data_IF_601291272192
#
_entry.id   IF_601291272192
#
_cell.length_a   1.000
_cell.length_b   1.000
_cell.length_c   1.000
_cell.angle_alpha   90.00
_cell.angle_beta   90.00
_cell.angle_gamma   90.00
#
_symmetry.space_group_name_H-M   'P 1'
#
loop_
_entity.id
_entity.type
_entity.pdbx_description
1 polymer ?
#
# COMPACT_ATOMS: atom_id res chain seq x y z
N UNK A 1 6.05 11.60 59.98
CA UNK A 1 5.52 12.93 59.17
C UNK A 1 4.55 12.15 57.97
N UNK A 2 3.44 12.53 57.84
CA UNK A 2 2.62 12.22 56.40
C UNK A 2 2.47 13.00 55.28
N UNK A 3 2.26 11.14 54.32
CA UNK A 3 2.05 11.36 52.68
C UNK A 3 2.72 12.85 52.07
N UNK A 4 3.18 12.52 50.74
CA UNK A 4 3.15 12.61 49.63
C UNK A 4 3.11 11.69 48.58
N UNK A 5 2.11 10.81 48.22
CA UNK A 5 2.10 10.24 46.80
C UNK A 5 1.04 11.28 46.37
N UNK A 6 0.54 11.12 45.07
CA UNK A 6 -0.60 11.52 43.88
C UNK A 6 0.08 12.74 43.66
N UNK A 7 0.88 12.93 42.92
CA UNK A 7 0.68 14.07 41.55
C UNK A 7 1.35 13.83 40.28
N UNK A 8 1.54 12.07 39.80
CA UNK A 8 1.30 12.02 38.69
C UNK A 8 1.11 11.24 37.66
N UNK A 9 -0.12 10.56 37.94
CA UNK A 9 -1.29 9.84 37.54
C UNK A 9 -2.46 9.88 36.25
N UNK A 10 -2.72 11.26 36.44
CA UNK A 10 -3.56 12.34 35.99
C UNK A 10 -3.02 12.57 34.08
N UNK A 11 -1.94 12.76 33.88
CA UNK A 11 -1.79 13.73 33.09
C UNK A 11 -0.93 12.92 31.84
N UNK A 12 -0.56 11.70 32.05
CA UNK A 12 0.07 10.69 30.82
C UNK A 12 -0.97 9.77 30.27
N UNK A 13 -1.91 9.98 30.87
CA UNK A 13 -3.09 9.25 30.11
C UNK A 13 -4.21 10.09 28.77
N UNK A 14 -4.39 11.29 28.53
CA UNK A 14 -4.63 11.72 27.31
C UNK A 14 -4.12 11.43 26.25
N UNK A 15 -2.55 11.60 26.55
CA UNK A 15 -1.82 11.73 25.04
C UNK A 15 -1.40 10.05 24.81
N UNK A 16 -1.42 9.24 25.56
CA UNK A 16 -1.35 8.13 25.11
C UNK A 16 -2.84 7.17 24.43
N UNK A 17 -3.77 7.69 25.20
CA UNK A 17 -4.96 7.67 24.61
C UNK A 17 -5.04 8.49 22.94
N UNK A 18 -4.58 9.23 22.55
CA UNK A 18 -4.44 10.06 21.71
C UNK A 18 -3.79 9.55 20.55
N UNK A 19 -2.53 9.20 21.28
CA UNK A 19 -0.98 8.31 20.54
C UNK A 19 -1.76 6.46 20.48
N UNK A 20 -2.42 6.42 20.96
CA UNK A 20 -3.10 4.82 20.76
C UNK A 20 -4.16 4.97 19.19
N UNK A 21 -4.65 6.28 20.06
CA UNK A 21 -5.80 6.34 18.38
C UNK A 21 -5.48 6.51 16.95
N UNK A 22 -4.72 7.30 16.54
CA UNK A 22 -3.43 7.66 16.01
C UNK A 22 -2.80 6.57 15.27
N UNK A 23 -2.57 6.00 16.42
CA UNK A 23 -1.69 4.12 16.21
C UNK A 23 -2.20 3.24 15.45
N UNK A 24 -3.70 2.82 15.98
CA UNK A 24 -4.77 2.17 15.93
C UNK A 24 -5.40 2.75 14.43
N UNK A 25 -5.40 4.07 14.03
CA UNK A 25 -5.95 4.35 12.75
C UNK A 25 -4.91 4.06 11.47
N UNK A 26 -3.68 3.95 11.99
CA UNK A 26 -2.16 3.99 11.02
C UNK A 26 -2.43 2.44 10.94
N UNK A 27 -2.36 1.73 11.92
CA UNK A 27 -2.15 -0.14 12.15
C UNK A 27 -3.61 -0.78 10.96
N UNK A 28 -5.03 -0.02 10.75
CA UNK A 28 -5.93 -0.11 10.23
C UNK A 28 -6.06 0.01 9.36
N UNK A 29 -5.11 1.39 8.37
CA UNK A 29 -4.55 1.43 7.18
C UNK A 29 -3.98 0.31 6.36
N UNK A 30 -3.15 0.01 7.50
CA UNK A 30 -2.04 -0.95 6.60
C UNK A 30 -2.52 -2.55 6.31
N UNK A 31 -3.26 -2.74 7.45
CA UNK A 31 -3.87 -3.81 7.45
C UNK A 31 -5.34 -4.24 5.97
N UNK A 32 -5.80 -2.66 5.82
CA UNK A 32 -6.55 -2.39 4.79
C UNK A 32 -5.59 -2.88 3.37
N UNK A 33 -4.50 -2.05 3.50
CA UNK A 33 -3.44 -1.78 2.23
C UNK A 33 -2.87 -3.39 1.74
N UNK A 34 -2.48 -4.18 3.22
CA UNK A 34 -1.65 -5.41 2.92
C UNK A 34 -2.96 -6.43 2.29
N UNK A 35 -4.19 -6.24 3.15
CA UNK A 35 -5.51 -7.50 2.64
C UNK A 35 -5.72 -7.03 1.19
N UNK A 36 -6.07 -5.67 0.90
CA UNK A 36 -5.82 -5.26 -0.68
C UNK A 36 -4.72 -5.70 -1.58
N UNK A 37 -3.76 -5.55 -1.31
CA UNK A 37 -2.47 -6.17 -1.59
C UNK A 37 -2.92 -7.74 -2.09
N UNK A 38 -2.59 -8.18 -0.99
CA UNK A 38 -2.94 -9.92 -1.23
C UNK A 38 -4.32 -10.34 -1.74
N UNK A 39 -5.53 -9.76 -1.98
CA UNK A 39 -6.67 -10.15 -2.47
C UNK A 39 -5.95 -9.46 -4.34
N UNK A 40 -5.44 -8.61 -4.34
CA UNK A 40 -5.20 -8.56 -6.06
C UNK A 40 -4.04 -9.93 -6.27
N UNK A 41 -3.22 -10.18 -5.61
CA UNK A 41 -2.46 -11.57 -6.12
C UNK A 41 -3.33 -12.62 -6.27
N UNK A 42 -4.77 -12.72 -5.25
CA UNK A 42 -5.15 -14.05 -4.98
C UNK A 42 -6.21 -13.95 -6.42
N UNK A 43 -6.33 -12.67 -7.31
CA UNK A 43 -6.94 -12.69 -8.67
C UNK A 43 -6.10 -13.44 -9.61
N UNK A 44 -4.57 -13.69 -9.44
CA UNK A 44 -4.34 -14.06 -10.55
C UNK A 44 -3.07 -15.49 -10.42
N UNK A 45 -3.17 -15.69 -9.26
CA UNK A 45 -1.99 -17.32 -8.77
C UNK A 45 -3.13 -17.84 -7.40
N UNK A 46 -2.93 -18.76 -7.60
CA UNK A 46 -3.86 -19.79 -5.95
C UNK A 46 -2.71 -18.97 -5.08
N UNK A 47 -3.00 -18.32 -4.02
CA UNK A 47 -1.94 -18.28 -2.61
C UNK A 47 -1.95 -18.91 -1.99
N UNK A 48 -1.68 -19.75 -1.11
CA UNK A 48 -2.07 -21.25 0.07
C UNK A 48 -2.54 -20.44 1.33
N UNK A 49 -3.43 -20.76 2.34
CA UNK A 49 -3.45 -20.49 3.42
C UNK A 49 -2.19 -19.49 4.62
N UNK A 50 -1.07 -20.27 4.37
CA UNK A 50 0.35 -20.18 4.82
C UNK A 50 1.08 -19.20 4.24
N UNK A 51 1.27 -19.12 2.88
CA UNK A 51 1.62 -18.01 1.68
C UNK A 51 0.66 -16.63 2.12
N UNK A 52 -0.53 -16.70 2.11
CA UNK A 52 -1.60 -15.77 2.76
C UNK A 52 -1.08 -15.12 4.14
N UNK A 53 -0.67 -15.87 5.00
CA UNK A 53 -0.23 -15.32 6.34
C UNK A 53 0.79 -14.89 6.24
N UNK A 54 1.87 -15.99 5.15
CA UNK A 54 3.26 -14.91 5.45
C UNK A 54 3.38 -13.74 4.33
N UNK A 55 2.90 -13.42 3.46
CA UNK A 55 2.24 -12.24 3.10
C UNK A 55 1.82 -11.05 3.58
N UNK A 56 0.88 -11.52 4.30
CA UNK A 56 0.41 -10.68 5.13
C UNK A 56 1.30 -10.15 6.24
N UNK A 57 2.08 -10.67 7.23
CA UNK A 57 2.81 -10.64 8.02
C UNK A 57 4.07 -9.33 7.43
N UNK A 58 4.60 -9.98 6.58
CA UNK A 58 5.87 -9.46 5.56
C UNK A 58 5.28 -7.51 5.06
N UNK A 59 4.03 -7.80 4.40
CA UNK A 59 3.38 -6.58 3.94
C UNK A 59 3.15 -5.56 5.20
N UNK A 60 2.49 -6.00 6.09
CA UNK A 60 2.84 -4.92 7.36
C UNK A 60 3.99 -4.52 7.83
N UNK A 61 5.02 -4.93 7.69
CA UNK A 61 6.29 -4.97 8.13
C UNK A 61 7.28 -3.52 6.86
N UNK A 62 6.89 -4.20 5.69
CA UNK A 62 7.11 -3.33 4.27
C UNK A 62 6.24 -1.54 4.51
N UNK A 63 5.07 -1.85 5.00
CA UNK A 63 4.23 -0.68 5.48
C UNK A 63 4.77 0.00 6.68
N UNK A 64 5.17 -0.38 7.78
CA UNK A 64 5.69 -0.08 8.87
C UNK A 64 7.16 0.49 8.60
N UNK A 65 8.03 -0.15 7.49
CA UNK A 65 9.11 0.35 7.14
C UNK A 65 9.31 1.96 6.39
N UNK A 66 8.06 2.01 5.31
CA UNK A 66 7.77 2.62 4.05
C UNK A 66 6.96 4.09 5.22
N UNK A 67 6.46 3.79 6.28
CA UNK A 67 6.03 5.05 7.36
C UNK A 67 7.21 5.62 8.27
N UNK A 68 8.23 4.79 8.57
CA UNK A 68 9.37 4.78 8.88
C UNK A 68 10.33 6.09 8.25
N UNK A 69 10.50 5.40 7.06
CA UNK A 69 11.11 6.21 5.82
C UNK A 69 10.35 7.62 5.72
N UNK A 70 9.32 7.63 5.68
CA UNK A 70 8.39 9.24 5.60
C UNK A 70 9.06 10.01 6.53
N UNK A 71 8.65 9.38 7.89
CA UNK A 71 8.89 10.43 9.11
C UNK A 71 9.85 10.64 9.49
N UNK A 72 11.30 10.01 9.23
CA UNK A 72 12.41 10.42 8.80
C UNK A 72 13.10 11.09 8.07
N UNK A 73 12.60 10.69 6.48
CA UNK A 73 13.33 11.20 5.55
C UNK A 73 12.52 12.13 4.56
N UNK A 74 11.43 12.86 5.00
CA UNK A 74 10.33 13.64 3.77
C UNK A 74 10.97 14.84 3.53
N UNK A 75 11.53 15.48 4.42
CA UNK A 75 12.28 17.01 3.79
C UNK A 75 13.54 16.56 3.37
N UNK A 76 14.05 15.71 3.36
CA UNK A 76 15.47 15.38 2.79
C UNK A 76 15.69 14.93 1.32
N UNK A 77 17.08 15.64 0.68
CA UNK A 77 17.15 14.86 -0.73
C UNK A 77 17.34 13.55 -0.71
N UNK A 78 17.42 12.60 0.63
CA UNK A 78 17.31 11.49 0.32
C UNK A 78 16.34 10.69 0.38
N UNK A 79 15.03 11.31 0.97
CA UNK A 79 13.80 10.77 0.52
C UNK A 79 13.37 9.66 -0.23
N UNK A 80 13.61 10.33 -1.72
CA UNK A 80 13.30 9.54 -2.92
C UNK A 80 13.57 7.56 -2.67
N UNK A 81 15.37 8.07 -2.62
CA UNK A 81 16.04 6.93 -2.66
C UNK A 81 15.71 6.20 -1.79
N UNK A 82 15.39 6.39 -0.09
CA UNK A 82 15.25 5.53 0.93
C UNK A 82 13.83 5.08 0.63
N UNK A 83 12.78 5.88 0.21
CA UNK A 83 11.59 5.07 -0.05
C UNK A 83 11.09 4.08 -1.14
N UNK A 84 12.14 4.36 -2.00
CA UNK A 84 12.01 3.09 -3.30
C UNK A 84 12.84 2.34 -2.66
N UNK A 85 13.65 2.04 -1.89
CA UNK A 85 14.39 1.18 -1.07
C UNK A 85 12.85 0.48 -0.45
N UNK A 86 13.02 1.10 0.48
CA UNK A 86 10.91 0.68 0.95
C UNK A 86 9.97 -0.26 0.10
N UNK A 87 10.00 0.12 -0.93
CA UNK A 87 9.17 -0.01 -1.79
C UNK A 87 9.22 -1.43 -2.66
N UNK A 88 10.73 -1.60 -2.72
CA UNK A 88 11.36 -3.00 -3.20
C UNK A 88 11.26 -3.85 -2.68
N UNK A 89 11.17 -3.83 -1.57
CA UNK A 89 10.97 -4.81 -0.78
C UNK A 89 9.59 -5.39 -0.82
N UNK A 90 8.82 -4.93 -1.40
CA UNK A 90 7.22 -6.05 -2.09
C UNK A 90 7.61 -7.14 -2.64
N UNK A 91 8.56 -6.18 -3.65
CA UNK A 91 8.54 -7.49 -4.90
C UNK A 91 9.20 -8.77 -4.63
N UNK A 92 10.41 -8.45 -2.87
CA UNK A 92 11.35 -9.58 -2.96
C UNK A 92 10.22 -10.34 -1.97
N UNK A 93 9.66 -9.79 -1.10
CA UNK A 93 8.58 -10.27 -0.18
C UNK A 93 7.57 -11.49 -1.17
N UNK A 94 6.96 -10.95 -2.25
CA UNK A 94 6.70 -12.17 -3.58
C UNK A 94 7.04 -13.06 -3.67
N UNK A 95 8.40 -12.61 -4.14
CA UNK A 95 9.42 -13.97 -4.92
C UNK A 95 10.00 -14.90 -3.60
N UNK A 96 9.78 -14.42 -2.03
CA UNK A 96 10.51 -14.98 -1.28
C UNK A 96 8.94 -16.64 -1.05
N UNK A 97 8.03 -15.48 -0.55
CA UNK A 97 6.75 -16.11 -0.11
C UNK A 97 6.31 -17.11 -1.35
N UNK A 98 6.02 -16.96 -2.75
CA UNK A 98 4.84 -17.66 -3.50
C UNK A 98 6.35 -18.16 -4.65
N UNK A 99 7.32 -17.77 -3.89
CA UNK A 99 8.48 -18.73 -5.08
C UNK A 99 8.65 -17.87 -6.62
N UNK A 100 9.33 -17.78 -7.38
CA UNK A 100 9.78 -17.02 -8.37
C UNK A 100 8.72 -17.41 -9.97
N UNK A 101 8.14 -18.48 -10.00
CA UNK A 101 7.22 -19.10 -10.79
C UNK A 101 6.38 -18.11 -10.54
N UNK A 102 5.53 -17.93 -9.50
CA UNK A 102 4.53 -18.17 -9.31
C UNK A 102 4.28 -16.39 -9.29
N UNK A 103 5.55 -15.47 -8.81
CA UNK A 103 5.66 -14.37 -8.89
C UNK A 103 5.87 -13.65 -10.48
N UNK A 104 6.53 -14.50 -10.74
CA UNK A 104 6.73 -13.83 -12.57
C UNK A 104 5.65 -14.07 -13.35
N UNK A 105 4.54 -15.32 -12.85
CA UNK A 105 3.00 -14.84 -13.46
C UNK A 105 2.22 -14.08 -13.18
N UNK A 106 2.39 -13.78 -11.82
CA UNK A 106 1.55 -12.66 -11.48
C UNK A 106 2.04 -11.06 -11.97
N UNK A 107 3.37 -10.68 -11.89
CA UNK A 107 3.50 -9.99 -13.01
C UNK A 107 3.83 -10.09 -14.44
N UNK A 108 2.90 -11.08 -14.51
CA UNK A 108 2.99 -11.34 -16.20
C UNK A 108 1.52 -10.62 -16.15
N UNK A 109 0.87 -10.96 -15.68
CA UNK A 109 -0.70 -10.55 -15.50
C UNK A 109 -0.98 -9.20 -15.30
N UNK A 110 -0.44 -8.81 -14.17
CA UNK A 110 0.15 -7.01 -13.94
C UNK A 110 0.22 -6.25 -15.32
N UNK A 111 1.27 -6.70 -15.87
CA UNK A 111 1.58 -5.88 -17.30
C UNK A 111 0.49 -6.39 -18.26
N UNK A 112 -0.24 -7.40 -18.21
CA UNK A 112 -1.63 -7.51 -19.57
C UNK A 112 -2.38 -6.46 -18.70
N UNK A 113 -2.91 -6.55 -17.72
CA UNK A 113 -4.13 -5.54 -17.55
C UNK A 113 -3.01 -4.37 -17.46
N UNK A 114 -2.27 -3.78 -17.17
CA UNK A 114 -1.92 -2.35 -17.30
C UNK A 114 -1.94 -1.98 -18.81
N UNK A 115 -1.42 -2.75 -19.40
CA UNK A 115 -1.24 -2.10 -21.24
C UNK A 115 -3.02 -2.63 -21.53
N UNK A 116 -3.84 -3.26 -21.31
CA UNK A 116 -5.61 -3.35 -21.89
C UNK A 116 -5.80 -1.90 -21.00
N UNK A 117 -5.55 -1.68 -20.03
CA UNK A 117 -5.98 -0.61 -19.25
C UNK A 117 -5.58 1.00 -20.31
N UNK A 118 -4.46 0.96 -20.74
CA UNK A 118 -3.49 2.17 -21.22
C UNK A 118 -4.83 2.33 -23.14
N UNK A 119 -4.51 1.10 -23.18
CA UNK A 119 -5.17 0.60 -24.52
C UNK A 119 -6.82 1.26 -24.68
N UNK A 120 -7.59 0.81 -23.54
CA UNK A 120 -8.89 1.45 -23.12
C UNK A 120 -8.42 3.09 -23.18
N UNK A 121 -8.05 3.63 -22.55
CA UNK A 121 -8.09 5.10 -22.38
C UNK A 121 -7.58 5.82 -23.77
N UNK A 122 -6.77 5.63 -24.48
CA UNK A 122 -6.87 5.75 -25.97
C UNK A 122 -7.92 5.46 -26.55
N UNK A 123 -8.25 4.51 -26.45
CA UNK A 123 -9.76 4.30 -26.96
C UNK A 123 -10.84 5.36 -26.49
N UNK A 124 -10.79 6.19 -25.49
CA UNK A 124 -12.05 6.92 -24.61
C UNK A 124 -11.26 8.47 -25.38
N UNK A 125 -9.99 8.52 -25.07
CA UNK A 125 -9.15 10.03 -25.86
C UNK A 125 -9.73 10.19 -26.90
N UNK A 126 -9.53 8.71 -28.00
CA UNK A 126 -9.86 9.59 -29.60
C UNK A 126 -11.36 9.19 -29.94
N UNK A 127 -12.58 8.78 -28.76
CA UNK A 127 -13.73 8.96 -29.11
C UNK A 127 -14.22 10.08 -29.06
N UNK A 128 -13.18 10.99 -27.62
CA UNK A 128 -13.89 12.23 -27.12
C UNK A 128 -13.61 13.40 -28.01
N UNK A 129 -12.44 13.45 -28.76
CA UNK A 129 -11.60 13.71 -29.58
C UNK A 129 -11.97 14.19 -30.90
N UNK A 130 -13.16 12.94 -31.51
CA UNK A 130 -13.56 12.81 -32.44
C UNK A 130 -15.42 13.16 -32.43
N UNK A 131 -15.70 13.45 -31.19
CA UNK A 131 -16.80 14.33 -30.72
C UNK A 131 -16.51 15.38 -30.78
N UNK A 132 -15.77 16.08 -30.24
CA UNK A 132 -15.11 17.54 -30.11
C UNK A 132 -15.03 17.73 -31.75
N UNK A 133 -14.37 17.42 -32.56
CA UNK A 133 -13.88 17.50 -34.06
C UNK A 133 -14.81 17.12 -34.78
N UNK A 134 -16.29 16.63 -34.65
CA UNK A 134 -17.18 16.35 -35.83
C UNK A 134 -18.88 17.29 -34.72
N UNK A 135 -18.91 18.14 -35.07
CA UNK A 135 -20.23 18.67 -34.31
C UNK A 135 -21.35 18.39 -35.41
N UNK A 136 -22.19 17.17 -35.40
CA UNK A 136 -23.38 16.39 -35.84
C UNK A 136 -24.20 17.60 -36.02
N UNK A 137 -24.04 17.60 -37.44
CA UNK A 137 -25.79 18.59 -38.12
C UNK A 137 -26.77 17.57 -37.90
N UNK A 138 -27.57 17.70 -36.87
CA UNK A 138 -28.40 17.66 -36.63
C UNK A 138 -29.56 17.54 -37.93
N UNK A 139 -30.43 16.69 -38.09
CA UNK A 139 -31.02 16.54 -39.36
C UNK A 139 -32.71 17.72 -38.91
#
# INVERSE_FOLDING_TARGET
MKKKIILYLLIGLPLTALCRQELSKQSVNDSTIAQASIATLKKSILVQPEQEAALYQALLQERANRRQVFKQYWRTPQFRDKLAQATYQRDSIYQTVLGKVKYLRYRQQQQMDREQFELQQQVRTKQETDSLTNPTKQP
#
